data_IF_982701700036
#
_entry.id   IF_982701700036
#
_cell.length_a   1.000
_cell.length_b   1.000
_cell.length_c   1.000
_cell.angle_alpha   90.00
_cell.angle_beta   90.00
_cell.angle_gamma   90.00
#
_symmetry.space_group_name_H-M   'P 1'
#
loop_
_entity.id
_entity.type
_entity.pdbx_description
1 polymer ?
#
# COMPACT_ATOMS: atom_id res chain seq x y z
N UNK A 1 1.66 15.36 47.78
CA UNK A 1 1.90 14.08 46.56
C UNK A 1 1.92 13.18 47.44
N UNK A 2 0.97 12.19 46.63
CA UNK A 2 0.47 10.66 47.18
C UNK A 2 1.52 9.77 46.60
N UNK A 3 1.92 8.69 47.10
CA UNK A 3 2.99 7.58 46.56
C UNK A 3 2.72 6.92 45.19
N UNK A 4 1.02 7.23 44.61
CA UNK A 4 0.36 6.87 43.19
C UNK A 4 1.12 8.07 42.32
N UNK A 5 1.06 9.09 42.43
CA UNK A 5 1.44 10.37 41.49
C UNK A 5 3.08 10.47 41.64
N UNK A 6 3.70 10.32 42.10
CA UNK A 6 5.47 9.78 42.21
C UNK A 6 5.60 8.98 40.94
N UNK A 7 4.92 7.77 41.32
CA UNK A 7 4.70 6.42 40.27
C UNK A 7 4.88 7.15 38.93
N UNK A 8 3.42 7.37 38.89
CA UNK A 8 2.91 7.99 37.56
C UNK A 8 3.82 9.28 36.37
N UNK A 9 4.73 10.01 37.70
CA UNK A 9 5.61 10.98 37.00
C UNK A 9 7.22 10.00 36.38
N UNK A 10 7.65 9.11 37.88
CA UNK A 10 8.86 8.28 37.19
C UNK A 10 7.93 7.60 35.54
N UNK A 11 7.42 6.91 35.65
CA UNK A 11 7.16 5.90 34.29
C UNK A 11 6.72 7.07 33.54
N UNK A 12 6.56 8.50 33.27
CA UNK A 12 6.55 9.88 32.30
C UNK A 12 7.77 10.02 31.68
N UNK A 13 8.53 10.20 32.81
CA UNK A 13 9.73 10.98 32.16
C UNK A 13 10.97 9.61 32.02
N UNK A 14 10.57 8.36 32.51
CA UNK A 14 11.49 7.12 31.65
C UNK A 14 11.05 7.11 30.09
N UNK A 15 9.62 7.42 30.16
CA UNK A 15 9.27 7.46 28.28
C UNK A 15 9.25 8.26 27.43
N UNK A 16 9.52 9.45 28.25
CA UNK A 16 9.71 10.80 27.42
C UNK A 16 10.93 10.80 27.18
N UNK A 17 12.09 10.23 28.43
CA UNK A 17 13.46 10.19 28.21
C UNK A 17 14.00 9.09 27.31
N UNK A 18 13.53 8.40 26.72
CA UNK A 18 13.70 7.04 26.09
C UNK A 18 13.35 6.98 24.44
N UNK A 19 12.19 8.25 24.44
CA UNK A 19 11.34 8.23 22.83
C UNK A 19 12.38 8.18 22.25
N UNK A 20 12.05 7.49 21.22
CA UNK A 20 12.95 7.44 19.45
C UNK A 20 12.64 8.96 18.90
N UNK A 21 11.87 9.91 19.06
CA UNK A 21 11.24 10.72 18.24
C UNK A 21 11.51 11.99 18.47
N UNK A 22 12.61 12.06 20.05
CA UNK A 22 13.37 13.15 20.27
C UNK A 22 14.94 13.04 19.60
N UNK A 23 15.28 13.68 19.22
CA UNK A 23 16.71 13.94 19.06
C UNK A 23 18.01 14.00 20.35
N UNK A 24 18.64 13.28 20.35
CA UNK A 24 19.86 13.17 21.28
C UNK A 24 19.69 15.02 22.38
N UNK A 25 19.83 15.77 21.44
CA UNK A 25 20.22 17.32 22.18
C UNK A 25 19.00 17.42 22.81
N UNK A 26 17.49 16.97 22.28
CA UNK A 26 16.58 17.68 22.84
C UNK A 26 16.41 16.92 24.43
N UNK A 27 16.97 15.26 24.41
CA UNK A 27 16.84 14.43 25.23
C UNK A 27 17.88 15.10 26.55
N UNK A 28 18.97 15.38 26.05
CA UNK A 28 19.75 15.89 26.98
C UNK A 28 19.36 16.99 27.60
N UNK A 29 18.86 18.03 26.76
CA UNK A 29 18.35 19.35 27.14
C UNK A 29 17.53 19.13 28.51
N UNK A 30 16.04 18.48 27.84
CA UNK A 30 15.47 18.18 28.64
C UNK A 30 15.67 17.33 30.25
N UNK A 31 16.77 16.32 30.34
CA UNK A 31 17.15 15.80 31.48
C UNK A 31 17.90 16.53 31.78
N UNK A 32 18.84 17.47 31.63
CA UNK A 32 19.26 19.19 32.36
C UNK A 32 18.03 19.40 32.62
N UNK A 33 16.91 20.12 32.07
CA UNK A 33 15.99 20.94 32.25
C UNK A 33 15.36 20.48 33.75
N UNK A 34 15.09 18.81 33.38
CA UNK A 34 14.21 18.05 34.68
C UNK A 34 15.34 18.35 36.01
N UNK A 35 16.41 18.42 36.18
CA UNK A 35 17.20 18.50 37.11
C UNK A 35 17.32 19.80 38.10
N UNK A 36 17.66 20.86 37.01
CA UNK A 36 17.20 22.47 37.23
C UNK A 36 15.98 22.39 37.78
N UNK A 37 15.06 21.69 37.51
CA UNK A 37 13.57 22.37 37.77
C UNK A 37 13.27 21.53 39.17
N UNK A 38 12.71 22.33 40.44
CA UNK A 38 13.00 21.73 41.47
C UNK A 38 11.39 21.93 42.21
N UNK A 39 10.38 22.63 41.34
CA UNK A 39 8.95 22.66 41.33
C UNK A 39 8.07 21.17 40.72
N UNK A 40 8.00 20.05 41.49
CA UNK A 40 7.39 19.08 40.80
C UNK A 40 6.02 19.09 39.79
N UNK A 41 5.45 20.36 39.78
CA UNK A 41 4.19 20.57 39.20
C UNK A 41 4.88 21.03 37.73
N UNK A 42 6.16 22.02 37.65
CA UNK A 42 6.55 22.54 36.53
C UNK A 42 6.89 21.43 35.96
N UNK A 43 7.54 20.03 36.77
CA UNK A 43 8.47 19.13 35.43
C UNK A 43 7.52 18.44 35.35
N UNK A 44 5.88 18.37 35.45
CA UNK A 44 5.11 17.50 34.97
C UNK A 44 4.83 18.01 33.30
N UNK A 45 4.66 19.38 33.25
CA UNK A 45 4.38 20.06 32.76
C UNK A 45 5.40 20.20 31.53
N UNK A 46 7.01 20.41 31.56
CA UNK A 46 7.57 20.15 30.94
C UNK A 46 8.17 18.89 29.90
N UNK A 47 7.48 17.54 31.16
CA UNK A 47 7.43 16.18 30.74
C UNK A 47 5.93 16.07 29.51
N UNK A 48 4.86 16.57 30.10
CA UNK A 48 3.89 16.69 28.74
C UNK A 48 4.01 17.26 27.71
N UNK A 49 4.67 18.87 27.67
CA UNK A 49 5.35 19.29 26.43
C UNK A 49 6.40 18.48 25.73
N UNK A 50 7.39 18.02 26.25
CA UNK A 50 7.91 17.13 25.78
C UNK A 50 7.47 16.06 24.72
N UNK A 51 6.65 15.24 25.47
CA UNK A 51 5.60 13.84 25.05
C UNK A 51 4.94 14.55 24.27
N UNK A 52 4.21 15.98 24.09
CA UNK A 52 3.59 16.32 22.96
C UNK A 52 4.44 16.65 21.78
N UNK A 53 4.85 17.07 21.75
CA UNK A 53 6.13 17.08 20.82
C UNK A 53 6.65 15.55 19.63
N UNK A 54 7.19 14.85 20.54
CA UNK A 54 7.53 13.50 20.44
C UNK A 54 5.93 12.68 19.67
N UNK A 55 5.01 12.85 19.88
CA UNK A 55 3.75 12.26 19.34
C UNK A 55 3.34 12.90 18.15
N UNK A 56 3.46 14.66 17.98
CA UNK A 56 3.49 15.20 16.72
C UNK A 56 4.28 14.41 15.61
N UNK A 57 5.46 14.50 16.09
CA UNK A 57 6.84 14.06 14.80
C UNK A 57 6.08 12.56 14.92
N UNK A 58 5.39 11.91 15.58
CA UNK A 58 5.05 10.57 15.41
C UNK A 58 3.81 10.36 14.08
N UNK A 59 2.99 11.88 14.72
CA UNK A 59 1.78 11.56 13.61
C UNK A 59 2.09 11.99 12.40
N UNK A 60 3.30 12.80 12.21
CA UNK A 60 4.04 13.25 11.01
C UNK A 60 4.59 12.42 10.35
N UNK A 61 5.73 11.39 11.08
CA UNK A 61 6.50 10.52 10.59
C UNK A 61 5.28 9.11 9.77
N UNK A 62 4.34 9.29 10.30
CA UNK A 62 3.16 7.94 10.14
C UNK A 62 2.57 8.41 9.24
N UNK A 63 1.97 10.08 8.70
CA UNK A 63 1.73 10.67 7.73
C UNK A 63 2.89 10.71 6.14
N UNK A 64 3.47 10.95 6.80
CA UNK A 64 4.57 10.62 5.34
C UNK A 64 4.76 9.20 4.75
N UNK A 65 5.06 8.43 5.76
CA UNK A 65 4.91 6.38 5.35
C UNK A 65 3.61 6.02 5.04
N UNK A 66 2.40 6.67 4.94
CA UNK A 66 1.55 6.44 4.49
C UNK A 66 1.18 6.65 3.49
N UNK A 67 1.45 8.11 3.09
CA UNK A 67 1.54 8.69 1.88
C UNK A 67 2.33 8.26 0.95
N UNK A 68 3.45 7.70 1.33
CA UNK A 68 4.85 6.41 0.31
C UNK A 68 3.91 5.61 0.26
N UNK A 69 3.22 4.45 0.82
CA UNK A 69 2.30 3.24 0.72
C UNK A 69 1.77 3.71 -0.59
N UNK A 70 0.83 4.87 -0.27
CA UNK A 70 -0.56 4.80 -0.89
C UNK A 70 0.19 5.36 -2.35
N UNK A 71 1.40 6.14 -2.58
CA UNK A 71 1.89 6.35 -4.31
C UNK A 71 2.06 5.42 -4.50
N UNK A 72 2.37 4.06 -3.68
CA UNK A 72 3.07 2.86 -4.30
C UNK A 72 2.44 1.99 -4.91
N UNK A 73 1.22 2.02 -4.06
CA UNK A 73 0.08 1.31 -4.31
C UNK A 73 -0.80 1.37 -5.07
N UNK A 74 -0.87 2.67 -5.88
CA UNK A 74 -1.56 3.23 -6.50
C UNK A 74 -0.63 3.35 -8.38
N UNK A 75 0.26 3.43 -8.28
CA UNK A 75 1.60 2.63 -9.24
C UNK A 75 1.51 1.26 -9.51
N UNK A 76 1.22 0.10 -8.80
CA UNK A 76 1.68 -0.89 -9.17
C UNK A 76 0.38 -0.98 -9.63
N UNK A 77 -0.78 -1.01 -8.89
CA UNK A 77 -2.14 -1.16 -9.76
C UNK A 77 -2.63 -0.84 -11.38
N UNK A 78 -2.14 0.68 -10.91
CA UNK A 78 -2.16 1.21 -12.71
C UNK A 78 -1.36 0.29 -13.67
N UNK A 79 -0.07 0.08 -13.15
CA UNK A 79 1.30 -1.25 -13.99
C UNK A 79 0.21 -2.63 -13.58
N UNK A 80 -0.62 -3.40 -13.04
CA UNK A 80 -0.68 -4.52 -13.43
C UNK A 80 -2.05 -4.58 -14.09
N UNK A 81 -3.04 -3.47 -14.01
CA UNK A 81 -4.01 -2.90 -15.24
C UNK A 81 -3.78 -2.79 -16.41
N UNK A 82 -2.34 -1.83 -16.64
CA UNK A 82 -2.08 -2.21 -18.14
C UNK A 82 -1.59 -3.50 -18.67
N UNK A 83 -0.93 -4.19 -17.84
CA UNK A 83 -0.31 -5.59 -17.82
C UNK A 83 -1.45 -6.57 -18.23
N UNK A 84 -2.42 -6.23 -17.33
CA UNK A 84 -3.27 -7.47 -17.58
C UNK A 84 -4.51 -6.86 -18.88
N UNK A 85 -4.64 -5.57 -19.20
CA UNK A 85 -5.30 -5.10 -20.65
C UNK A 85 -4.27 -5.72 -21.75
N UNK A 86 -2.92 -5.28 -21.60
CA UNK A 86 -2.33 -5.79 -23.12
C UNK A 86 -2.44 -7.49 -22.97
N UNK A 87 -2.05 -8.18 -21.86
CA UNK A 87 -2.34 -9.86 -22.13
C UNK A 87 -3.44 -10.17 -22.71
N UNK A 88 -4.68 -9.42 -22.13
CA UNK A 88 -6.18 -9.50 -22.98
C UNK A 88 -6.33 -8.97 -23.71
N UNK A 89 -5.66 -8.41 -24.56
CA UNK A 89 -5.16 -7.80 -25.64
C UNK A 89 -4.91 -9.15 -26.95
N UNK A 90 -3.68 -9.22 -26.70
CA UNK A 90 -3.05 -10.58 -27.08
C UNK A 90 -3.82 -11.87 -26.64
N UNK A 91 -3.99 -11.94 -26.16
CA UNK A 91 -5.19 -13.31 -26.25
C UNK A 91 -6.73 -13.43 -27.17
N UNK A 92 -6.92 -12.11 -26.99
CA UNK A 92 -7.86 -11.94 -27.85
C UNK A 92 -8.07 -11.90 -29.42
N UNK A 93 -6.31 -11.22 -29.82
CA UNK A 93 -5.74 -11.61 -30.99
C UNK A 93 -5.44 -13.18 -31.73
N UNK A 94 -4.86 -13.81 -30.55
CA UNK A 94 -4.72 -15.18 -30.85
C UNK A 94 -6.23 -15.93 -31.01
N UNK A 95 -7.34 -16.07 -30.37
CA UNK A 95 -8.75 -16.45 -30.24
C UNK A 95 -9.67 -16.16 -31.63
N UNK A 96 -9.06 -14.90 -31.89
CA UNK A 96 -9.70 -14.55 -33.26
C UNK A 96 -8.93 -14.97 -34.41
N UNK A 97 -7.62 -15.56 -34.46
CA UNK A 97 -6.46 -16.07 -35.49
C UNK A 97 -7.46 -17.90 -35.62
N UNK A 98 -7.51 -18.04 -34.19
CA UNK A 98 -7.95 -19.77 -34.38
C UNK A 98 -9.99 -20.01 -35.08
N UNK A 99 -10.47 -18.76 -34.84
CA UNK A 99 -11.34 -19.12 -34.80
C UNK A 99 -11.63 -18.72 -36.69
N UNK A 100 -10.76 -18.15 -37.43
CA UNK A 100 -10.78 -18.30 -38.85
C UNK A 100 -9.85 -19.47 -39.73
N UNK A 101 -9.04 -20.08 -38.61
CA UNK A 101 -8.06 -21.41 -38.97
C UNK A 101 -9.18 -22.45 -38.90
N UNK A 102 -10.08 -22.62 -37.67
CA UNK A 102 -11.21 -23.41 -37.43
C UNK A 102 -12.13 -23.22 -38.86
N UNK A 103 -12.61 -22.09 -39.30
CA UNK A 103 -13.81 -22.07 -40.14
C UNK A 103 -13.16 -22.58 -41.63
N UNK A 104 -12.10 -22.07 -41.85
CA UNK A 104 -11.26 -22.62 -42.93
C UNK A 104 -11.13 -24.34 -42.74
N UNK A 105 -10.83 -24.77 -41.85
CA UNK A 105 -10.21 -25.71 -41.50
C UNK A 105 -12.22 -26.75 -41.88
N UNK A 106 -12.93 -26.33 -41.30
CA UNK A 106 -14.23 -26.42 -41.29
C UNK A 106 -15.49 -26.65 -43.08
N UNK A 107 -14.79 -25.57 -43.51
CA UNK A 107 -14.94 -25.27 -45.10
C UNK A 107 -14.34 -26.06 -46.03
N UNK A 108 -12.97 -26.61 -45.71
CA UNK A 108 -12.48 -27.81 -46.46
C UNK A 108 -12.61 -29.46 -46.33
N UNK A 109 -13.10 -29.31 -44.97
CA UNK A 109 -13.36 -30.79 -44.57
C UNK A 109 -15.05 -30.97 -44.64
N UNK A 110 -15.73 -29.70 -44.86
CA UNK A 110 -17.40 -30.23 -45.37
C UNK A 110 -17.03 -30.74 -47.01
N UNK A 111 -17.25 -32.43 -47.07
CA UNK A 111 -17.81 -32.91 -48.22
C UNK A 111 -18.44 -32.08 -49.72
N UNK A 112 -17.95 -31.60 -50.17
CA UNK A 112 -18.83 -30.63 -51.24
C UNK A 112 -19.91 -31.68 -52.18
N UNK A 113 -21.23 -31.05 -52.13
CA UNK A 113 -22.04 -32.29 -52.75
C UNK A 113 -21.66 -32.24 -53.66
N UNK A 114 -21.71 -33.32 -54.37
CA UNK A 114 -21.54 -33.43 -55.84
C UNK A 114 -23.27 -33.40 -56.15
N UNK A 115 -23.75 -31.93 -56.78
CA UNK A 115 -24.47 -31.99 -57.61
C UNK A 115 -25.12 -33.46 -58.67
N UNK A 116 -25.79 -34.22 -57.95
CA UNK A 116 -26.29 -35.45 -59.02
C UNK A 116 -26.87 -34.75 -60.47
N UNK A 117 -25.58 -34.91 -61.22
CA UNK A 117 -26.10 -34.93 -62.76
C UNK A 117 -26.91 -35.45 -62.99
N UNK A 118 -28.17 -35.18 -62.86
CA UNK A 118 -29.31 -36.15 -63.67
C UNK A 118 -29.00 -36.50 -65.25
N UNK A 119 -28.60 -37.50 -65.48
CA UNK A 119 -28.73 -37.42 -66.87
C UNK A 119 -30.10 -38.24 -67.57
N UNK A 120 -30.53 -37.24 -68.22
CA UNK A 120 -31.82 -37.55 -69.15
C UNK A 120 -31.55 -38.44 -69.57
N UNK A 121 -32.40 -39.81 -69.22
CA UNK A 121 -32.39 -41.02 -69.48
C UNK A 121 -33.80 -40.67 -71.05
N UNK A 122 -33.45 -40.62 -72.23
CA UNK A 122 -34.25 -40.47 -72.90
C UNK A 122 -34.38 -41.88 -74.07
N UNK A 123 -35.48 -43.08 -73.88
CA UNK A 123 -35.73 -43.84 -73.95
C UNK A 123 -37.04 -44.24 -73.31
#
# INVERSE_FOLDING_TARGET
MTKLHKKSLSKLSEKVLTSQELTEAERSGLHLLMIQTSDPYEREDILAEAQKTANQRAEEARKHSYAAIKKRLTQEQTKTDTELKAFTQHRNRHVKVLGKVTMMASYFMTPKRIRSTKYYTSA
#
